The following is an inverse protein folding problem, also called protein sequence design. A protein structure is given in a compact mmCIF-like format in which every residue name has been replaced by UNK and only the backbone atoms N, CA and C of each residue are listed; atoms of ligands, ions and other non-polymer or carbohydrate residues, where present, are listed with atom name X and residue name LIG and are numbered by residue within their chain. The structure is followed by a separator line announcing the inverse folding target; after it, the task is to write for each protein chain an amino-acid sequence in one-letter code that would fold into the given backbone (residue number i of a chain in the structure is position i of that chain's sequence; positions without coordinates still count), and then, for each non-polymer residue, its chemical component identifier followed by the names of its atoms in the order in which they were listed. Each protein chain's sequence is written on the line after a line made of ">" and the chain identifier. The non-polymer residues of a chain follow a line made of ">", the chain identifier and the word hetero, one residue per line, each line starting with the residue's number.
data_IF_112878434382
#
_entry.id   IF_112878434382
#
_cell.length_a   1.000
_cell.length_b   1.000
_cell.length_c   1.000
_cell.angle_alpha   90.00
_cell.angle_beta   90.00
_cell.angle_gamma   90.00
#
_symmetry.space_group_name_H-M   'P 1'
#
loop_
_entity.id
_entity.type
_entity.pdbx_description
1 polymer ?
#
# COMPACT_ATOMS: atom_id res chain seq x y z
N UNK A 1 10.76 3.61 11.78
CA UNK A 1 9.64 4.08 11.61
C UNK A 1 9.31 5.34 10.69
N UNK A 2 9.34 6.46 10.95
CA UNK A 2 8.59 7.91 10.30
C UNK A 2 9.18 7.93 8.81
N UNK A 3 10.70 7.80 8.44
CA UNK A 3 11.14 8.13 7.58
C UNK A 3 10.43 6.93 6.48
N UNK A 4 10.36 5.75 6.36
CA UNK A 4 9.13 5.15 5.85
C UNK A 4 8.04 4.94 5.95
N UNK A 5 7.34 5.30 6.96
CA UNK A 5 5.93 5.47 6.95
C UNK A 5 4.93 6.55 6.43
N UNK A 6 6.03 7.80 6.32
CA UNK A 6 5.78 9.34 6.06
C UNK A 6 5.30 9.47 4.69
N UNK A 7 5.90 8.63 3.57
CA UNK A 7 5.49 8.36 2.03
C UNK A 7 4.66 7.60 2.07
N UNK A 8 4.31 6.30 2.80
CA UNK A 8 3.34 4.99 2.52
C UNK A 8 1.92 6.29 3.18
N UNK A 9 1.98 6.82 4.30
CA UNK A 9 0.30 7.73 4.78
C UNK A 9 -0.05 8.33 3.62
N UNK A 10 0.93 9.18 2.67
CA UNK A 10 0.38 10.14 1.61
C UNK A 10 -0.03 9.26 0.43
N UNK A 11 0.34 8.00 -0.05
CA UNK A 11 0.60 7.31 -0.61
C UNK A 11 -1.02 6.42 -0.61
N UNK A 12 -1.30 6.05 0.51
CA UNK A 12 -2.43 5.24 1.07
C UNK A 12 -4.03 6.50 1.09
N UNK A 13 -3.25 8.03 1.52
CA UNK A 13 -4.52 8.86 1.09
C UNK A 13 -4.75 8.95 -0.52
N UNK A 14 -3.96 9.47 -0.85
CA UNK A 14 -4.18 9.12 -2.83
C UNK A 14 -5.08 7.94 -3.26
N UNK A 15 -4.96 6.65 -2.69
CA UNK A 15 -5.27 5.60 -2.62
C UNK A 15 -6.45 5.83 -2.64
N UNK A 16 -7.27 5.80 -1.09
CA UNK A 16 -8.66 6.02 -0.98
C UNK A 16 -9.84 6.61 -1.54
N UNK A 17 -8.80 8.05 -1.98
CA UNK A 17 -9.85 9.02 -2.42
C UNK A 17 -9.91 8.53 -4.25
N UNK A 18 -8.96 7.95 -4.72
CA UNK A 18 -9.03 7.49 -6.06
C UNK A 18 -9.91 6.06 -6.10
N UNK A 19 -10.06 5.68 -5.16
CA UNK A 19 -10.34 3.90 -4.77
C UNK A 19 -11.85 4.64 -4.30
N UNK A 20 -12.42 5.15 -3.92
CA UNK A 20 -13.90 5.91 -4.05
C UNK A 20 -14.32 6.41 -5.47
N UNK A 21 -13.27 7.41 -5.69
CA UNK A 21 -13.94 7.96 -7.04
C UNK A 21 -14.02 6.68 -8.78
N UNK A 22 -13.26 5.65 -8.64
CA UNK A 22 -13.33 4.51 -9.14
C UNK A 22 -14.43 3.70 -9.13
N UNK A 23 -14.90 3.16 -8.08
CA UNK A 23 -16.22 2.55 -8.10
C UNK A 23 -17.55 3.46 -8.64
N UNK A 24 -17.24 4.80 -8.99
CA UNK A 24 -18.25 5.55 -9.74
C UNK A 24 -18.07 5.53 -11.30
N UNK A 25 -16.64 5.32 -11.81
CA UNK A 25 -16.58 5.83 -13.07
C UNK A 25 -15.93 4.58 -13.86
N UNK A 26 -16.27 4.20 -15.47
CA UNK A 26 -15.76 3.32 -15.93
C UNK A 26 -14.53 3.09 -16.74
N UNK A 27 -13.94 4.53 -16.78
CA UNK A 27 -12.39 4.46 -17.69
C UNK A 27 -11.65 5.25 -16.74
N UNK A 28 -10.72 4.66 -15.76
CA UNK A 28 -9.33 4.81 -15.28
C UNK A 28 -8.51 5.02 -16.25
N UNK A 29 -7.65 5.99 -16.54
CA UNK A 29 -6.42 5.92 -17.04
C UNK A 29 -5.33 4.78 -16.66
N UNK A 30 -4.31 4.91 -17.43
CA UNK A 30 -3.18 3.83 -16.96
C UNK A 30 -2.58 4.32 -15.33
N UNK A 31 -2.03 5.38 -15.10
CA UNK A 31 -1.20 6.00 -14.00
C UNK A 31 -2.40 5.55 -13.01
N UNK A 32 -4.32 5.73 -13.09
CA UNK A 32 -4.58 5.75 -11.83
C UNK A 32 -4.82 4.19 -11.53
N UNK A 33 -4.89 3.49 -12.65
CA UNK A 33 -5.30 2.18 -12.63
C UNK A 33 -3.16 1.68 -11.64
N UNK A 34 -2.35 1.91 -11.84
CA UNK A 34 -1.75 1.51 -11.17
C UNK A 34 -1.41 1.95 -9.64
N UNK A 35 -1.73 3.34 -9.58
CA UNK A 35 -2.29 4.08 -7.90
C UNK A 35 -3.16 3.20 -7.26
N UNK A 36 -4.21 2.39 -7.54
CA UNK A 36 -5.61 1.81 -7.29
C UNK A 36 -4.83 0.23 -7.24
N UNK A 37 -3.70 -0.31 -8.01
CA UNK A 37 -3.43 -1.52 -7.88
C UNK A 37 -2.16 -1.45 -6.86
N UNK A 38 -1.39 -0.16 -6.46
CA UNK A 38 -0.56 -0.05 -5.82
C UNK A 38 -1.27 -0.16 -4.23
N UNK A 39 -2.08 0.76 -3.90
CA UNK A 39 -2.57 1.12 -2.77
C UNK A 39 -3.28 -0.10 -2.37
N UNK A 40 -4.11 -0.86 -3.01
CA UNK A 40 -4.78 -2.26 -2.71
C UNK A 40 -3.67 -3.53 -2.36
N UNK A 41 -2.48 -3.47 -2.72
CA UNK A 41 -1.18 -3.86 -2.29
C UNK A 41 -1.08 -3.77 -0.97
N UNK A 42 -0.47 -2.25 -0.82
CA UNK A 42 -0.08 -1.66 0.86
C UNK A 42 -0.89 -2.36 1.93
N UNK A 43 -2.67 -2.18 1.25
CA UNK A 43 -3.49 -2.24 2.38
C UNK A 43 -3.61 -3.55 2.42
N UNK A 44 -3.31 -4.93 1.99
CA UNK A 44 -3.06 -6.32 2.32
C UNK A 44 -1.61 -6.15 3.23
N UNK A 45 -1.02 -6.05 3.00
CA UNK A 45 0.33 -5.80 3.74
C UNK A 45 0.47 -5.25 5.35
N UNK A 46 -0.83 -4.37 5.12
CA UNK A 46 -0.83 -3.81 6.22
C UNK A 46 -1.97 -4.75 7.68
N UNK A 47 -2.49 -5.71 6.74
CA UNK A 47 -3.39 -7.15 7.73
C UNK A 47 -2.23 -7.61 8.29
N UNK A 48 -2.75 -7.72 9.95
CA UNK A 48 -1.87 -8.77 10.69
C UNK A 48 -2.98 -9.86 11.37
N UNK A 49 -3.08 -11.05 11.25
CA UNK A 49 -3.76 -11.65 12.29
C UNK A 49 -3.48 -11.38 13.80
N UNK A 50 -4.38 -12.02 14.07
CA UNK A 50 -4.85 -11.31 15.58
C UNK A 50 -4.03 -12.36 16.36
N UNK A 51 -3.62 -12.05 17.19
CA UNK A 51 -2.52 -12.23 18.52
C UNK A 51 -1.31 -12.68 17.87
N UNK A 52 -0.99 -12.22 16.43
CA UNK A 52 0.01 -12.03 15.57
C UNK A 52 1.43 -11.11 16.00
N UNK A 53 1.79 -10.35 17.02
CA UNK A 53 2.82 -9.19 17.01
C UNK A 53 3.82 -9.19 16.76
N UNK A 54 3.90 -8.39 15.64
CA UNK A 54 5.50 -8.44 14.94
C UNK A 54 6.06 -7.23 15.48
N UNK A 55 7.38 -7.56 15.50
CA UNK A 55 8.63 -6.91 16.08
C UNK A 55 8.41 -5.36 15.72
N UNK A 56 9.39 -4.18 15.41
CA UNK A 56 9.63 -3.20 15.20
C UNK A 56 10.30 -3.87 13.94
N UNK A 57 11.67 -4.18 14.14
CA UNK A 57 11.83 -4.79 13.08
C UNK A 57 11.26 -4.88 11.77
N UNK A 58 10.58 -6.45 12.23
CA UNK A 58 9.93 -7.07 10.96
C UNK A 58 8.85 -5.83 10.50
N UNK A 59 8.23 -4.98 11.26
CA UNK A 59 7.20 -3.83 10.64
C UNK A 59 8.02 -3.21 9.71
N UNK A 60 9.63 -2.54 10.11
CA UNK A 60 10.01 -1.66 9.40
C UNK A 60 10.32 -2.39 8.02
N UNK A 61 10.39 -3.45 8.11
CA UNK A 61 10.90 -4.52 6.65
C UNK A 61 9.81 -4.85 5.82
N UNK A 62 8.96 -4.89 6.31
CA UNK A 62 7.35 -5.24 5.50
C UNK A 62 6.83 -4.17 5.01
N UNK A 63 6.90 -2.82 5.80
CA UNK A 63 6.72 -1.82 5.42
C UNK A 63 7.69 -0.74 3.88
N UNK A 64 8.82 -1.24 4.04
CA UNK A 64 10.06 -0.86 3.21
C UNK A 64 9.96 -1.87 2.27
N UNK A 65 9.37 -2.90 2.06
CA UNK A 65 8.92 -3.80 1.09
C UNK A 65 7.82 -3.20 0.31
N UNK A 66 7.11 -3.31 0.66
CA UNK A 66 5.73 -2.50 0.37
C UNK A 66 6.23 -1.02 -0.14
N UNK A 67 7.08 -0.17 0.03
CA UNK A 67 6.85 0.83 -0.68
C UNK A 67 8.13 1.49 -1.48
N UNK A 68 9.19 0.40 -1.64
CA UNK A 68 10.14 0.48 -2.28
C UNK A 68 10.08 -0.67 -3.89
N UNK A 69 8.75 -1.34 -4.07
CA UNK A 69 8.49 -2.21 -5.06
C UNK A 69 9.23 -3.01 -4.80
N UNK A 70 9.70 -3.90 -4.13
CA UNK A 70 10.46 -4.93 -4.01
C UNK A 70 9.59 -6.22 -3.85
N UNK A 71 8.67 -5.96 -3.82
CA UNK A 71 7.61 -7.03 -3.62
C UNK A 71 6.90 -7.66 -4.86
N UNK A 72 7.05 -6.73 -5.96
CA UNK A 72 6.37 -7.20 -7.59
C UNK A 72 7.64 -7.67 -8.19
N UNK A 73 8.85 -8.46 -7.43
CA UNK A 73 10.01 -9.17 -8.00
C UNK A 73 9.74 -10.53 -7.93
N UNK A 74 9.20 -10.68 -6.51
CA UNK A 74 9.08 -12.32 -5.51
C UNK A 74 8.20 -12.39 -5.69
N UNK A 75 6.99 -12.72 -6.82
CA UNK A 75 5.64 -13.40 -6.81
C UNK A 75 5.59 -13.33 -8.62
#
# INVERSE_FOLDING_TARGET
>A
MKKVSGSMKLELAQYREMAAFAQFGSDLDASTQQLLNRGSKLTELLKQKQYSPMTVAEQVISVFCGVKVIWMILI
#
